data_IF_002300329097
#
_entry.id   IF_002300329097
#
_cell.length_a   1.000
_cell.length_b   1.000
_cell.length_c   1.000
_cell.angle_alpha   90.00
_cell.angle_beta   90.00
_cell.angle_gamma   90.00
#
_symmetry.space_group_name_H-M   'P 1'
#
loop_
_entity.id
_entity.type
_entity.pdbx_description
1 polymer ?
#
# COMPACT_ATOMS: atom_id res chain seq x y z
N UNK A 1 23.67 -18.13 -10.31
CA UNK A 1 22.21 -19.12 -10.92
C UNK A 1 22.61 -20.26 -11.06
N UNK A 2 21.31 -20.96 -10.11
CA UNK A 2 21.77 -22.25 -10.10
C UNK A 2 20.28 -23.61 -10.79
N UNK A 3 19.25 -22.44 -11.52
CA UNK A 3 18.19 -22.82 -12.03
C UNK A 3 18.01 -22.14 -13.29
N UNK A 4 18.31 -20.99 -13.51
CA UNK A 4 18.04 -20.65 -15.04
C UNK A 4 16.82 -19.91 -15.22
N UNK A 5 15.98 -19.67 -14.00
CA UNK A 5 14.10 -19.18 -14.07
C UNK A 5 14.43 -17.44 -13.76
N UNK A 6 14.39 -17.39 -14.53
CA UNK A 6 14.27 -15.30 -14.52
C UNK A 6 12.41 -14.94 -14.46
N UNK A 7 12.23 -14.30 -13.74
CA UNK A 7 11.21 -13.91 -13.51
C UNK A 7 11.36 -12.38 -13.58
N UNK A 8 10.89 -11.31 -13.97
CA UNK A 8 10.76 -10.04 -14.26
C UNK A 8 10.47 -9.52 -12.46
N UNK A 9 11.45 -8.12 -12.15
CA UNK A 9 10.96 -7.35 -10.95
C UNK A 9 9.64 -7.24 -11.08
N UNK A 10 9.07 -7.16 -9.27
CA UNK A 10 7.50 -6.56 -9.00
C UNK A 10 6.59 -7.92 -8.80
N UNK A 11 6.10 -7.66 -8.12
CA UNK A 11 4.94 -8.15 -7.45
C UNK A 11 3.90 -8.95 -8.21
N UNK A 12 3.35 -8.04 -9.35
CA UNK A 12 2.49 -8.62 -10.40
C UNK A 12 3.24 -9.35 -11.28
N UNK A 13 4.54 -9.67 -11.82
CA UNK A 13 4.99 -10.27 -12.02
C UNK A 13 5.46 -11.77 -11.67
N UNK A 14 5.60 -11.63 -10.15
CA UNK A 14 5.59 -12.66 -9.69
C UNK A 14 4.30 -13.49 -9.45
N UNK A 15 3.27 -12.95 -8.95
CA UNK A 15 1.88 -13.49 -9.25
C UNK A 15 1.40 -14.16 -10.16
N UNK A 16 1.90 -13.46 -11.43
CA UNK A 16 1.55 -14.26 -12.65
C UNK A 16 2.93 -15.34 -13.28
N UNK A 17 3.84 -15.51 -12.98
CA UNK A 17 4.71 -16.48 -13.17
C UNK A 17 5.20 -17.69 -12.14
N UNK A 18 4.83 -16.88 -11.07
CA UNK A 18 5.30 -18.35 -10.46
C UNK A 18 4.32 -19.39 -10.42
N UNK A 19 3.15 -19.22 -10.83
CA UNK A 19 2.07 -20.86 -10.77
C UNK A 19 2.79 -21.53 -11.96
N UNK A 20 3.00 -20.93 -12.91
CA UNK A 20 3.45 -21.80 -14.23
C UNK A 20 5.39 -22.37 -14.20
N UNK A 21 5.53 -21.31 -13.58
CA UNK A 21 7.29 -22.33 -12.68
C UNK A 21 6.82 -23.36 -12.03
N UNK A 22 6.09 -22.99 -11.08
CA UNK A 22 6.00 -24.29 -9.86
C UNK A 22 5.30 -25.46 -10.57
N UNK A 23 4.27 -25.67 -11.83
CA UNK A 23 3.91 -26.32 -12.65
C UNK A 23 4.49 -27.21 -13.54
N UNK A 24 5.68 -26.57 -13.85
CA UNK A 24 6.61 -27.03 -14.88
C UNK A 24 7.68 -27.80 -14.16
N UNK A 25 7.33 -29.20 -14.28
CA UNK A 25 8.00 -30.28 -13.77
C UNK A 25 9.54 -30.33 -13.85
N UNK A 26 9.88 -29.90 -14.98
CA UNK A 26 11.56 -29.98 -16.17
C UNK A 26 12.25 -29.06 -15.61
N UNK A 27 11.95 -27.86 -14.86
CA UNK A 27 12.86 -26.70 -14.81
C UNK A 27 13.83 -26.67 -13.26
N UNK A 28 14.00 -28.09 -12.88
CA UNK A 28 15.08 -28.65 -12.07
C UNK A 28 14.96 -28.22 -10.58
N UNK A 29 13.49 -27.19 -10.48
CA UNK A 29 13.51 -27.40 -8.96
C UNK A 29 12.68 -28.71 -8.20
N UNK A 30 13.61 -28.42 -7.36
CA UNK A 30 13.45 -29.77 -6.16
C UNK A 30 12.05 -29.59 -5.58
N UNK A 31 11.23 -30.89 -5.25
CA UNK A 31 9.54 -30.49 -4.49
C UNK A 31 9.84 -30.10 -3.19
N UNK A 32 10.86 -30.00 -2.47
CA UNK A 32 10.86 -29.62 -1.14
C UNK A 32 10.87 -27.78 -1.27
N UNK A 33 11.97 -27.71 -2.88
CA UNK A 33 11.82 -26.26 -2.59
C UNK A 33 10.36 -25.46 -3.44
N UNK A 34 9.82 -26.71 -4.39
CA UNK A 34 8.18 -26.07 -4.72
C UNK A 34 7.67 -25.88 -3.77
N UNK A 35 7.48 -26.68 -2.32
CA UNK A 35 6.29 -26.68 -1.75
C UNK A 35 6.84 -25.55 -0.45
N UNK A 36 7.77 -25.24 -0.51
CA UNK A 36 8.33 -23.95 0.32
C UNK A 36 7.96 -22.74 -0.60
N UNK A 37 7.92 -22.39 -2.11
CA UNK A 37 7.50 -21.14 -2.87
C UNK A 37 5.79 -20.87 -2.83
N UNK A 38 5.42 -22.52 -2.96
CA UNK A 38 3.92 -22.54 -2.67
C UNK A 38 3.66 -21.74 -1.17
N UNK A 39 4.06 -22.01 -0.51
CA UNK A 39 3.54 -21.42 0.80
C UNK A 39 3.85 -19.93 1.35
N UNK A 40 5.41 -19.53 0.30
CA UNK A 40 5.52 -17.61 0.33
C UNK A 40 4.54 -17.20 -0.56
N UNK A 41 3.88 -18.03 -1.92
CA UNK A 41 3.08 -17.16 -2.26
C UNK A 41 1.13 -17.05 -2.33
N UNK A 42 0.94 -18.40 -1.33
CA UNK A 42 0.20 -18.18 -0.34
C UNK A 42 0.02 -17.06 0.50
N UNK A 43 1.13 -17.20 1.51
CA UNK A 43 1.32 -15.55 2.37
C UNK A 43 1.39 -14.55 1.74
N UNK A 44 1.89 -14.58 0.68
CA UNK A 44 1.79 -13.29 -0.49
C UNK A 44 0.72 -12.30 -0.69
N UNK A 45 -0.42 -13.74 -1.56
CA UNK A 45 -1.75 -13.60 -1.72
C UNK A 45 -2.59 -13.16 -0.48
N UNK A 46 -2.26 -13.71 0.77
CA UNK A 46 -3.29 -13.21 1.71
C UNK A 46 -2.54 -12.03 2.44
N UNK A 47 -1.55 -11.61 2.02
CA UNK A 47 -0.73 -10.58 2.28
C UNK A 47 -2.05 -8.99 1.47
N UNK A 48 -2.18 -9.36 0.39
CA UNK A 48 -2.36 -8.79 -0.69
C UNK A 48 -4.13 -8.53 -0.38
N UNK A 49 -4.64 -9.75 -0.14
CA UNK A 49 -6.21 -9.62 0.41
C UNK A 49 -6.50 -8.90 1.49
N UNK A 50 -5.58 -8.76 2.40
CA UNK A 50 -5.49 -7.97 3.83
C UNK A 50 -5.17 -6.86 3.22
N UNK A 51 -4.45 -6.18 2.65
CA UNK A 51 -4.13 -4.68 1.98
C UNK A 51 -5.65 -4.07 1.34
N UNK A 52 -6.26 -4.94 0.52
CA UNK A 52 -7.36 -5.14 0.03
C UNK A 52 -8.49 -4.75 0.87
N UNK A 53 -8.68 -5.08 1.58
CA UNK A 53 -9.51 -5.03 3.08
C UNK A 53 -9.09 -3.57 3.62
N UNK A 54 -8.24 -3.56 3.80
CA UNK A 54 -7.99 -2.37 5.09
C UNK A 54 -8.12 -1.22 4.02
N UNK A 55 -7.85 -0.82 2.54
CA UNK A 55 -8.39 -0.27 1.58
C UNK A 55 -9.45 0.12 1.29
N UNK A 56 -10.53 -0.93 1.79
CA UNK A 56 -11.74 -0.67 1.53
C UNK A 56 -12.55 0.12 2.79
N UNK A 57 -11.58 -0.57 4.17
CA UNK A 57 -12.00 -0.07 5.21
C UNK A 57 -11.59 1.36 5.36
N UNK A 58 -10.36 2.34 5.25
CA UNK A 58 -10.24 3.48 4.81
C UNK A 58 -11.30 4.44 4.02
N UNK A 59 -11.69 3.75 2.75
CA UNK A 59 -12.03 4.30 2.11
C UNK A 59 -13.70 4.66 2.59
N UNK A 60 -14.37 3.57 3.45
CA UNK A 60 -15.90 3.61 4.46
C UNK A 60 -15.27 4.29 5.34
N UNK A 61 -14.21 4.76 5.52
CA UNK A 61 -13.89 5.67 7.34
C UNK A 61 -13.83 7.10 6.58
N UNK A 62 -13.33 7.17 5.29
CA UNK A 62 -13.35 8.55 4.74
C UNK A 62 -14.76 8.99 4.45
N UNK A 63 -15.66 8.25 3.69
CA UNK A 63 -17.01 9.10 3.72
C UNK A 63 -17.39 9.07 4.65
N UNK A 64 -17.37 8.52 5.90
CA UNK A 64 -18.04 9.15 7.34
C UNK A 64 -17.78 9.50 7.94
N UNK A 65 -16.04 10.07 8.08
CA UNK A 65 -15.54 11.36 8.56
C UNK A 65 -15.58 12.70 7.94
N UNK A 66 -15.99 13.90 8.70
CA UNK A 66 -16.56 15.03 7.86
C UNK A 66 -15.35 15.59 7.82
N UNK A 67 -14.32 15.52 8.61
CA UNK A 67 -12.79 16.37 8.55
C UNK A 67 -12.10 15.68 6.92
N UNK A 68 -12.19 14.35 6.84
CA UNK A 68 -11.84 13.64 5.89
C UNK A 68 -12.29 13.90 4.42
N UNK A 69 -13.52 13.99 4.33
CA UNK A 69 -14.48 14.64 3.46
C UNK A 69 -14.07 15.69 3.05
N UNK A 70 -14.11 16.74 4.22
CA UNK A 70 -13.53 18.31 3.58
C UNK A 70 -12.54 18.21 2.57
N UNK A 71 -11.33 16.99 3.77
CA UNK A 71 -9.77 16.99 2.94
C UNK A 71 -10.02 16.78 1.69
N UNK A 72 -10.42 15.32 1.39
CA UNK A 72 -11.08 15.13 0.16
C UNK A 72 -11.52 16.15 -0.99
N UNK A 73 -11.71 16.77 -0.94
CA UNK A 73 -12.28 17.86 -1.58
C UNK A 73 -11.18 18.92 -2.58
N UNK A 74 -9.49 18.98 -1.61
CA UNK A 74 -8.20 19.06 -2.23
C UNK A 74 -7.69 18.50 -3.19
N UNK A 75 -7.64 19.15 -4.29
CA UNK A 75 -7.17 18.24 -5.49
C UNK A 75 -5.79 17.39 -5.23
N UNK A 76 -5.83 15.92 -5.98
CA UNK A 76 -5.01 15.18 -5.42
C UNK A 76 -5.00 14.68 -3.91
N UNK A 77 -5.88 14.75 -3.47
CA UNK A 77 -6.28 14.21 -1.66
C UNK A 77 -6.69 13.21 -1.98
N UNK A 78 -6.62 11.89 -1.97
CA UNK A 78 -7.51 11.09 -1.79
C UNK A 78 -8.25 10.53 -0.59
N UNK A 79 -8.57 8.84 0.00
CA UNK A 79 -8.83 8.72 1.00
C UNK A 79 -8.03 8.36 1.95
N UNK A 80 -7.10 8.19 1.57
CA UNK A 80 -5.63 7.41 2.47
C UNK A 80 -4.88 8.74 2.95
N UNK A 81 -4.98 9.79 1.92
CA UNK A 81 -3.75 11.05 2.55
C UNK A 81 -4.97 11.35 3.09
N UNK A 82 -6.14 11.90 2.93
CA UNK A 82 -7.44 12.51 4.09
C UNK A 82 -7.39 12.17 5.29
N UNK A 83 -7.36 10.32 5.47
CA UNK A 83 -7.60 9.83 7.18
C UNK A 83 -6.22 9.69 7.47
N UNK A 84 -4.81 9.62 6.71
CA UNK A 84 -3.95 9.90 7.28
C UNK A 84 -3.75 11.35 7.83
N UNK A 85 -3.97 12.21 7.48
CA UNK A 85 -3.87 13.63 7.68
C UNK A 85 -4.93 13.99 9.37
N UNK A 86 -5.90 13.33 9.38
CA UNK A 86 -6.95 13.52 10.17
C UNK A 86 -6.34 12.57 11.43
N UNK A 87 -5.44 11.23 11.01
CA UNK A 87 -5.02 10.61 12.12
C UNK A 87 -3.86 11.44 12.71
N UNK A 88 -2.87 11.90 11.73
CA UNK A 88 -1.54 12.27 12.52
C UNK A 88 -1.65 13.97 12.71
N UNK A 89 -3.04 14.86 11.92
CA UNK A 89 -3.18 15.85 13.50
C UNK A 89 -3.99 15.69 14.84
N UNK A 90 -4.28 14.21 15.05
CA UNK A 90 -5.57 13.88 15.95
C UNK A 90 -6.64 14.92 16.09
N UNK A 91 -7.19 14.73 17.80
CA UNK A 91 -8.57 15.11 17.97
C UNK A 91 -8.27 17.12 18.11
N UNK A 92 -7.27 17.61 18.38
CA UNK A 92 -7.15 18.60 18.37
C UNK A 92 -6.26 19.48 17.28
N UNK A 93 -7.06 19.93 16.55
CA UNK A 93 -6.51 21.30 15.60
C UNK A 93 -5.65 22.57 16.09
N UNK A 94 -5.92 22.69 17.28
CA UNK A 94 -5.51 23.86 17.54
C UNK A 94 -3.57 23.91 18.09
N UNK A 95 -3.07 22.39 17.68
CA UNK A 95 -1.93 22.04 17.70
C UNK A 95 -1.38 23.10 16.62
N UNK A 96 -1.92 23.75 15.68
CA UNK A 96 -1.86 25.15 14.22
C UNK A 96 -1.66 25.56 15.16
N UNK A 97 -1.07 26.98 14.85
CA UNK A 97 -1.53 28.14 14.74
C UNK A 97 -2.36 28.94 13.78
N UNK A 98 -2.69 28.36 13.20
CA UNK A 98 -3.16 29.06 11.69
C UNK A 98 -2.88 27.78 10.48
N UNK A 99 -3.94 27.64 9.68
CA UNK A 99 -3.98 27.02 8.39
C UNK A 99 -2.56 26.87 8.15
N UNK A 100 -1.92 28.12 8.08
CA UNK A 100 -0.23 28.09 7.13
C UNK A 100 0.43 27.27 7.86
N UNK A 101 0.55 27.19 9.30
CA UNK A 101 1.54 26.21 10.13
C UNK A 101 1.08 24.87 9.94
N UNK A 102 -0.24 24.16 9.52
CA UNK A 102 -0.39 23.38 9.24
C UNK A 102 0.35 23.26 8.17
N UNK A 103 -0.13 23.95 6.47
CA UNK A 103 0.43 24.06 5.12
C UNK A 103 2.39 23.62 5.04
N UNK A 104 2.83 24.35 5.85
CA UNK A 104 4.34 24.61 6.45
C UNK A 104 4.62 22.77 6.92
N UNK A 105 3.61 22.59 8.27
CA UNK A 105 4.54 21.24 8.23
C UNK A 105 3.78 19.68 7.48
N UNK A 106 2.76 20.09 6.48
CA UNK A 106 2.89 19.35 4.97
C UNK A 106 3.73 19.94 4.20
N UNK A 107 4.83 20.41 4.18
CA UNK A 107 5.52 20.77 2.92
C UNK A 107 4.58 21.29 1.70
N UNK A 108 3.83 21.61 2.26
CA UNK A 108 3.08 23.06 0.82
C UNK A 108 3.27 24.38 0.79
N UNK A 109 4.06 25.04 1.75
CA UNK A 109 4.22 26.69 1.83
C UNK A 109 6.31 26.27 1.56
N UNK A 110 6.36 27.60 0.62
CA UNK A 110 7.52 27.57 -0.14
C UNK A 110 8.04 28.34 1.45
N UNK A 111 9.48 27.49 1.70
CA UNK A 111 10.16 28.60 2.32
C UNK A 111 10.66 29.79 1.54
N UNK A 112 10.40 31.07 1.70
CA UNK A 112 11.16 32.42 1.03
C UNK A 112 12.73 32.18 1.54
N UNK A 113 13.50 32.34 0.34
CA UNK A 113 14.86 32.32 0.88
C UNK A 113 15.11 33.39 1.02
#
# INVERSE_FOLDING_TARGET
>A
MEYGIEIPQGRAAVSQRLPEILEDANNGLSERFRTELRGLADELRHLDERVTHYDAQIETLAESHPQAQALMTIPGLGAKGATALVAAVGEDPRLFKNGRGLAAWLGLVLHPL
#
